data_IF_020099022988
#
_entry.id   IF_020099022988
#
_cell.length_a   1.000
_cell.length_b   1.000
_cell.length_c   1.000
_cell.angle_alpha   90.00
_cell.angle_beta   90.00
_cell.angle_gamma   90.00
#
_symmetry.space_group_name_H-M   'P 1'
#
loop_
_entity.id
_entity.type
_entity.pdbx_description
1 polymer ?
#
# COMPACT_ATOMS: atom_id res chain seq x y z
N UNK A 1 -15.29 -3.09 21.21
CA UNK A 1 -14.84 -2.40 20.20
C UNK A 1 -15.05 -3.04 18.83
N UNK A 2 -15.59 -3.25 17.94
CA UNK A 2 -15.84 -3.71 16.73
C UNK A 2 -14.90 -4.24 15.74
N UNK A 3 -14.23 -5.10 15.39
CA UNK A 3 -13.54 -5.22 14.82
C UNK A 3 -13.78 -5.17 13.41
N UNK A 4 -13.88 -4.08 12.29
CA UNK A 4 -14.63 -4.07 11.34
C UNK A 4 -13.54 -4.91 10.22
N UNK A 5 -14.31 -5.33 9.19
CA UNK A 5 -13.58 -6.11 8.11
C UNK A 5 -12.56 -4.97 7.31
N UNK A 6 -12.10 -3.60 7.50
CA UNK A 6 -11.16 -2.37 7.57
C UNK A 6 -9.90 -3.37 8.45
N UNK A 7 -10.20 -2.99 10.39
CA UNK A 7 -9.75 -3.33 11.09
C UNK A 7 -8.39 -4.70 10.56
N UNK A 8 -8.98 -5.90 10.15
CA UNK A 8 -8.38 -7.08 9.30
C UNK A 8 -7.53 -6.94 8.58
N UNK A 9 -8.36 -5.96 7.03
CA UNK A 9 -7.54 -5.95 6.46
C UNK A 9 -6.20 -4.97 6.35
N UNK A 10 -6.59 -3.67 7.74
CA UNK A 10 -4.81 -3.10 7.77
C UNK A 10 -3.95 -3.91 8.98
N UNK A 11 -4.56 -4.94 9.74
CA UNK A 11 -3.44 -5.73 10.22
C UNK A 11 -2.61 -6.62 9.31
N UNK A 12 -3.47 -6.95 8.36
CA UNK A 12 -2.99 -8.34 7.47
C UNK A 12 -2.01 -7.39 6.77
N UNK A 13 -2.28 -6.01 6.30
CA UNK A 13 -0.87 -5.70 5.49
C UNK A 13 0.19 -5.29 6.50
N UNK A 14 -0.09 -4.66 7.62
CA UNK A 14 1.14 -4.58 8.65
C UNK A 14 1.74 -5.97 8.74
N UNK A 15 1.03 -7.02 9.01
CA UNK A 15 2.07 -8.62 9.26
C UNK A 15 2.55 -9.11 8.01
N UNK A 16 2.16 -8.60 6.78
CA UNK A 16 2.89 -9.15 5.82
C UNK A 16 4.22 -8.26 5.49
N UNK A 17 3.72 -6.58 5.86
CA UNK A 17 5.21 -5.79 5.70
C UNK A 17 5.98 -6.06 6.52
N UNK A 18 6.27 -6.49 7.70
CA UNK A 18 6.95 -6.96 8.69
C UNK A 18 7.25 -8.89 8.19
N UNK A 19 6.82 -8.94 7.55
CA UNK A 19 7.60 -10.38 7.12
C UNK A 19 6.87 -11.72 7.97
N UNK A 20 6.06 -11.31 8.89
CA UNK A 20 5.24 -12.06 9.66
C UNK A 20 4.39 -13.43 9.01
N UNK A 21 3.96 -14.86 8.77
CA UNK A 21 3.81 -15.52 8.51
C UNK A 21 3.67 -16.29 9.33
N UNK A 22 2.61 -17.90 9.58
CA UNK A 22 2.09 -18.46 10.08
C UNK A 22 3.11 -19.49 11.00
N UNK A 23 4.50 -19.13 10.24
CA UNK A 23 6.08 -20.17 10.10
C UNK A 23 6.58 -19.56 10.83
N UNK A 24 6.55 -17.99 11.28
CA UNK A 24 7.09 -16.98 12.14
C UNK A 24 7.56 -16.03 11.00
N UNK A 25 8.53 -15.26 11.24
CA UNK A 25 8.71 -13.71 10.18
C UNK A 25 10.45 -14.26 9.50
N UNK A 26 9.42 -13.78 8.21
CA UNK A 26 10.12 -14.07 6.67
C UNK A 26 10.79 -12.80 6.12
N UNK A 27 12.17 -12.04 6.28
CA UNK A 27 12.12 -10.77 5.44
C UNK A 27 12.51 -11.17 4.18
N UNK A 28 12.74 -12.15 3.68
CA UNK A 28 13.02 -12.11 1.93
C UNK A 28 11.35 -11.94 1.72
N UNK A 29 10.08 -12.85 2.40
CA UNK A 29 8.94 -12.55 1.74
C UNK A 29 8.13 -10.67 2.41
N UNK A 30 8.84 -10.39 3.04
CA UNK A 30 8.41 -8.64 3.48
C UNK A 30 8.83 -8.10 2.02
N UNK A 31 10.18 -8.47 1.99
CA UNK A 31 10.95 -7.47 0.36
C UNK A 31 9.92 -7.75 -0.50
N UNK A 32 10.28 -9.13 -1.23
CA UNK A 32 9.01 -8.81 -2.28
C UNK A 32 7.81 -8.63 -2.36
N UNK A 33 6.74 -8.77 -0.89
CA UNK A 33 5.74 -7.93 -0.76
C UNK A 33 5.98 -6.32 -0.92
N UNK A 34 6.60 -5.56 -0.02
CA UNK A 34 6.97 -4.30 -0.18
C UNK A 34 7.37 -4.10 -1.94
N UNK A 35 7.74 -4.36 -2.53
CA UNK A 35 8.32 -4.60 -4.06
C UNK A 35 7.42 -4.30 -4.67
N UNK A 36 6.32 -5.75 -4.75
CA UNK A 36 4.97 -5.99 -4.97
C UNK A 36 4.12 -4.73 -4.97
N UNK A 37 3.83 -4.39 -3.37
CA UNK A 37 3.23 -3.23 -3.15
C UNK A 37 3.75 -1.59 -4.02
N UNK A 38 4.73 -1.80 -4.10
CA UNK A 38 5.15 -0.18 -4.69
C UNK A 38 5.27 -0.26 -6.31
N UNK A 39 5.48 -1.33 -6.44
CA UNK A 39 5.28 -1.50 -7.94
C UNK A 39 3.61 -1.00 -8.05
N UNK A 40 2.77 -1.67 -7.80
CA UNK A 40 1.34 -1.57 -7.52
C UNK A 40 0.85 0.11 -7.30
N UNK A 41 1.35 0.11 -6.43
CA UNK A 41 1.28 2.34 -6.51
C UNK A 41 1.68 3.07 -7.43
N UNK A 42 2.86 2.38 -8.11
CA UNK A 42 3.10 3.19 -9.00
C UNK A 42 2.19 3.02 -10.17
N UNK A 43 1.49 2.04 -10.65
CA UNK A 43 0.93 1.51 -11.52
C UNK A 43 -0.63 2.37 -11.21
N UNK A 44 -0.84 2.27 -10.35
CA UNK A 44 -2.38 3.11 -10.02
C UNK A 44 -2.13 4.53 -10.40
N UNK A 45 -1.26 5.25 -9.81
CA UNK A 45 -1.19 6.86 -10.12
C UNK A 45 -1.66 7.05 -11.09
N UNK A 46 -1.75 8.32 -11.25
CA UNK A 46 -1.79 9.19 -13.08
C UNK A 46 -0.65 9.18 -13.03
N UNK A 47 -0.38 9.10 -14.66
CA UNK A 47 1.10 9.97 -15.14
C UNK A 47 1.19 11.61 -15.28
N UNK A 48 0.62 12.40 -14.77
CA UNK A 48 0.52 13.82 -14.09
C UNK A 48 1.56 13.70 -13.05
N UNK A 49 0.60 12.71 -11.86
CA UNK A 49 1.74 12.82 -10.73
C UNK A 49 2.87 11.95 -10.64
N UNK A 50 2.95 10.90 -11.22
CA UNK A 50 4.18 10.11 -11.82
C UNK A 50 5.50 11.31 -12.49
N UNK A 51 5.21 12.52 -12.82
CA UNK A 51 5.97 13.39 -13.46
C UNK A 51 7.09 13.94 -12.39
N UNK A 52 8.21 13.68 -12.13
CA UNK A 52 9.57 13.97 -11.49
C UNK A 52 10.01 12.39 -10.42
N UNK A 53 10.56 12.75 -9.44
CA UNK A 53 10.73 11.37 -8.46
C UNK A 53 9.85 10.59 -7.79
N UNK A 54 9.69 9.90 -8.36
CA UNK A 54 9.11 8.41 -8.12
C UNK A 54 9.15 8.16 -6.70
N UNK A 55 10.00 8.07 -5.90
CA UNK A 55 10.79 7.71 -4.94
C UNK A 55 9.62 7.96 -3.47
N UNK A 56 8.95 9.48 -3.87
CA UNK A 56 8.19 10.23 -2.77
C UNK A 56 6.71 9.30 -2.74
N UNK A 57 6.02 8.51 -3.49
CA UNK A 57 5.06 8.03 -3.63
C UNK A 57 4.83 6.23 -2.96
N UNK A 58 6.53 6.02 -3.01
CA UNK A 58 6.94 4.69 -2.48
C UNK A 58 6.89 4.50 -0.92
N UNK A 59 6.25 5.57 -0.21
CA UNK A 59 6.31 4.85 0.89
C UNK A 59 5.24 3.72 1.85
N UNK A 60 5.42 3.73 3.10
CA UNK A 60 4.59 2.50 3.89
C UNK A 60 3.13 3.23 3.64
N UNK A 61 2.73 4.08 3.63
CA UNK A 61 1.86 4.82 3.99
C UNK A 61 0.85 4.76 2.61
N UNK A 62 1.54 5.29 1.14
CA UNK A 62 0.77 4.94 0.16
C UNK A 62 0.56 3.61 -0.43
N UNK A 63 1.51 2.65 0.18
CA UNK A 63 1.06 1.06 0.23
C UNK A 63 -0.51 0.84 0.81
N UNK A 64 -0.22 1.75 2.01
CA UNK A 64 -1.36 1.08 3.18
C UNK A 64 -2.70 1.63 2.60
N UNK A 65 -2.37 2.96 1.94
CA UNK A 65 -3.86 3.76 1.01
C UNK A 65 -4.24 2.62 -0.10
N UNK A 66 -3.36 2.28 -0.66
CA UNK A 66 -3.36 1.22 -1.94
C UNK A 66 -3.96 -0.20 -1.36
N UNK A 67 -3.87 -0.58 -0.48
CA UNK A 67 -4.47 -1.92 0.38
C UNK A 67 -5.56 -1.48 0.66
N UNK A 68 -5.79 -0.80 0.96
CA UNK A 68 -7.10 -0.53 1.84
C UNK A 68 -8.03 0.15 0.71
N UNK A 69 -7.66 0.63 -0.24
CA UNK A 69 -8.71 1.15 -1.79
C UNK A 69 -8.76 2.68 -1.79
N UNK A 70 -8.19 3.39 -0.46
CA UNK A 70 -8.32 4.68 -0.22
C UNK A 70 -7.31 5.70 -1.11
N UNK A 71 -6.45 4.92 -1.78
CA UNK A 71 -5.78 6.02 -2.75
C UNK A 71 -6.04 5.53 -4.18
N UNK A 72 -6.73 5.08 -4.47
CA UNK A 72 -7.91 5.37 -5.91
C UNK A 72 -8.80 6.80 -5.33
N UNK A 73 -9.30 6.54 -4.27
CA UNK A 73 -10.56 7.77 -3.84
C UNK A 73 -9.75 9.27 -4.03
N UNK A 74 -9.10 9.32 -3.13
CA UNK A 74 -8.11 10.16 -3.22
C UNK A 74 -7.01 10.88 -4.93
N UNK A 75 -6.83 9.88 -5.45
CA UNK A 75 -7.02 9.97 -6.64
C UNK A 75 -7.91 10.33 -7.63
N UNK A 76 -9.15 10.38 -7.26
CA UNK A 76 -10.38 10.22 -7.95
C UNK A 76 -10.96 12.18 -7.77
N UNK A 77 -10.57 12.01 -6.42
CA UNK A 77 -11.28 13.92 -5.74
C UNK A 77 -10.11 14.48 -6.41
N UNK A 78 -8.78 14.64 -6.63
CA UNK A 78 -8.18 15.49 -6.91
C UNK A 78 -8.07 15.93 -8.21
N UNK A 79 -8.52 14.59 -9.03
CA UNK A 79 -9.30 15.15 -10.28
C UNK A 79 -10.23 15.56 -10.77
N UNK A 80 -11.29 15.54 -9.66
CA UNK A 80 -12.52 16.28 -10.05
C UNK A 80 -12.95 17.64 -9.72
N UNK A 81 -11.46 18.43 -9.64
CA UNK A 81 -11.35 20.07 -9.48
C UNK A 81 -10.59 20.94 -10.98
#
# INVERSE_FOLDING_TARGET
MSEGPDDFKLEQFERLWDGWTPKGQNMAKAHKFRHYMRQHVLQALPLQRKRGNKQRFLTKENCRKYWMGELQNEIREADSF
#
